data_IF_586314101792
#
_entry.id   IF_586314101792
#
_cell.length_a   1.000
_cell.length_b   1.000
_cell.length_c   1.000
_cell.angle_alpha   90.00
_cell.angle_beta   90.00
_cell.angle_gamma   90.00
#
_symmetry.space_group_name_H-M   'P 1'
#
loop_
_entity.id
_entity.type
_entity.pdbx_description
1 polymer ?
#
# COMPACT_ATOMS: atom_id res chain seq x y z
N UNK A 1 -5.00 2.03 -1.93
CA UNK A 1 -4.20 0.81 -1.06
C UNK A 1 -4.95 -0.38 -1.10
N UNK A 2 -4.06 -1.16 -0.49
CA UNK A 2 -4.51 -2.96 -0.61
C UNK A 2 -5.05 -3.46 0.74
N UNK A 3 -6.14 -4.05 0.52
CA UNK A 3 -6.71 -4.91 2.04
C UNK A 3 -5.65 -6.25 1.62
N UNK A 4 -4.91 -6.44 2.84
CA UNK A 4 -4.50 -7.46 2.48
C UNK A 4 -5.13 -9.23 3.37
N UNK A 5 -5.06 -10.07 3.05
CA UNK A 5 -5.41 -11.63 3.04
C UNK A 5 -5.54 -11.63 4.51
N UNK A 6 -7.13 -12.43 5.20
CA UNK A 6 -6.89 -12.69 6.23
C UNK A 6 -6.25 -14.04 6.38
N UNK A 7 -5.14 -14.25 6.37
CA UNK A 7 -3.97 -15.22 6.73
C UNK A 7 -3.17 -15.33 7.67
N UNK A 8 -2.69 -16.06 8.59
CA UNK A 8 -2.34 -16.08 9.95
C UNK A 8 -0.68 -15.58 9.51
N UNK A 9 -0.24 -16.52 8.38
CA UNK A 9 1.22 -16.26 7.93
C UNK A 9 1.56 -15.40 7.52
N UNK A 10 1.23 -14.37 7.13
CA UNK A 10 1.22 -13.11 6.46
C UNK A 10 1.35 -12.43 7.50
N UNK A 11 2.27 -10.99 7.57
CA UNK A 11 2.03 -9.66 8.06
C UNK A 11 1.22 -8.84 8.06
N UNK A 12 0.48 -8.32 9.08
CA UNK A 12 -0.48 -7.41 9.12
C UNK A 12 -1.48 -8.18 8.55
N UNK A 13 -2.13 -9.31 8.66
CA UNK A 13 -3.41 -9.46 7.79
C UNK A 13 -4.85 -9.03 8.21
N UNK A 14 -5.15 -8.75 7.33
CA UNK A 14 -6.62 -8.00 7.01
C UNK A 14 -6.76 -6.62 7.79
N UNK A 15 -5.69 -6.27 7.17
CA UNK A 15 -5.62 -4.80 7.55
C UNK A 15 -5.03 -4.40 6.13
N UNK A 16 -5.72 -2.78 5.89
CA UNK A 16 -5.49 -2.03 4.52
C UNK A 16 -3.81 -1.64 4.61
N UNK A 17 -3.35 -1.71 3.64
CA UNK A 17 -1.64 -1.67 3.75
C UNK A 17 -1.63 -0.39 2.18
N UNK A 18 -0.01 -0.36 2.30
CA UNK A 18 0.61 0.20 1.01
C UNK A 18 0.96 -1.22 0.08
N UNK A 19 0.77 -0.77 -1.18
CA UNK A 19 1.88 -1.71 -2.38
C UNK A 19 2.89 -1.80 -1.80
N UNK A 20 3.81 -3.43 -2.26
CA UNK A 20 4.79 -3.32 -2.20
C UNK A 20 5.32 -4.81 -1.18
N UNK A 21 6.48 -5.29 -1.18
CA UNK A 21 6.68 -6.41 -0.83
C UNK A 21 8.43 -6.36 -0.19
N UNK A 22 9.25 -7.07 -0.15
CA UNK A 22 10.27 -7.17 0.20
C UNK A 22 11.33 -7.39 -1.33
N UNK A 23 12.45 -6.27 -0.68
CA UNK A 23 13.58 -6.35 -2.40
C UNK A 23 14.00 -7.55 -2.79
N UNK A 24 14.66 -7.96 -3.91
CA UNK A 24 14.74 -8.82 -4.18
C UNK A 24 16.68 -8.55 -4.21
N UNK A 25 17.53 -10.06 -4.29
CA UNK A 25 19.01 -9.79 -4.12
C UNK A 25 19.34 -8.64 -5.12
N UNK A 26 19.88 -7.57 -4.74
CA UNK A 26 20.57 -6.73 -6.23
C UNK A 26 19.62 -5.59 -6.76
N UNK A 27 18.32 -5.11 -6.01
CA UNK A 27 17.44 -4.71 -6.62
C UNK A 27 17.70 -3.68 -5.64
N UNK A 28 17.56 -2.23 -6.11
CA UNK A 28 17.15 -0.89 -5.23
C UNK A 28 15.95 -0.70 -5.25
N UNK A 29 15.76 0.06 -4.12
CA UNK A 29 14.51 0.25 -3.57
C UNK A 29 13.11 0.63 -4.53
N UNK A 30 13.65 1.86 -5.37
CA UNK A 30 12.57 2.51 -7.28
C UNK A 30 12.63 1.04 -7.60
N UNK A 31 13.40 0.09 -7.84
CA UNK A 31 12.91 -0.91 -9.06
C UNK A 31 12.24 -1.54 -8.42
N UNK A 32 12.26 -1.73 -6.88
CA UNK A 32 11.23 -3.34 -5.93
C UNK A 32 10.34 -2.47 -6.28
N UNK A 33 9.79 -1.56 -6.21
CA UNK A 33 8.31 -0.66 -5.94
C UNK A 33 7.71 -0.70 -7.19
N UNK A 34 8.65 -0.80 -8.39
CA UNK A 34 8.18 -0.82 -9.40
C UNK A 34 7.71 -2.14 -9.99
N UNK A 35 8.43 -3.30 -9.21
CA UNK A 35 8.27 -4.94 -9.85
C UNK A 35 6.99 -4.72 -9.11
N UNK A 36 7.02 -4.82 -7.83
CA UNK A 36 5.82 -4.99 -6.97
C UNK A 36 4.97 -4.41 -7.24
N UNK A 37 4.13 -3.81 -7.65
CA UNK A 37 3.22 -2.54 -7.94
C UNK A 37 2.78 -3.47 -9.55
N UNK A 38 3.44 -3.77 -10.53
CA UNK A 38 3.23 -3.84 -11.51
C UNK A 38 2.65 -6.12 -11.21
N UNK A 39 3.78 -6.36 -10.36
CA UNK A 39 3.17 -7.47 -10.00
C UNK A 39 1.44 -7.51 -8.91
N UNK A 40 1.32 -6.70 -8.45
CA UNK A 40 -0.06 -6.91 -7.10
C UNK A 40 -1.17 -6.05 -7.99
N UNK A 41 -0.92 -4.79 -9.13
CA UNK A 41 -2.43 -4.41 -9.54
C UNK A 41 -2.08 -4.33 -11.02
N UNK A 42 -0.99 -4.55 -11.88
CA UNK A 42 -0.54 -4.76 -13.15
C UNK A 42 -0.27 -2.95 -13.86
N UNK A 43 0.10 -2.49 -12.73
CA UNK A 43 0.39 -0.84 -13.07
C UNK A 43 1.80 -0.70 -13.45
N UNK A 44 2.55 0.16 -14.12
CA UNK A 44 3.40 0.82 -14.48
C UNK A 44 3.71 2.22 -14.08
N UNK A 45 4.53 2.46 -12.77
CA UNK A 45 5.45 3.49 -12.45
C UNK A 45 6.25 3.75 -12.77
N UNK A 46 6.50 5.20 -13.46
CA UNK A 46 6.82 5.47 -14.32
C UNK A 46 8.20 6.05 -13.16
N UNK A 47 8.08 7.59 -12.64
CA UNK A 47 8.65 8.10 -11.53
C UNK A 47 8.37 7.95 -10.19
N UNK A 48 8.63 7.14 -9.46
CA UNK A 48 8.15 7.09 -8.18
C UNK A 48 9.17 8.29 -6.89
N UNK A 49 8.51 9.14 -6.53
CA UNK A 49 9.44 10.12 -5.81
C UNK A 49 9.74 9.01 -4.22
N UNK A 50 10.95 9.08 -4.03
CA UNK A 50 10.94 9.18 -2.35
C UNK A 50 10.25 9.77 -1.29
N UNK A 51 9.96 10.01 -0.68
CA UNK A 51 9.31 9.89 0.69
C UNK A 51 9.98 10.13 1.59
N UNK A 52 9.73 8.70 2.31
CA UNK A 52 10.92 8.40 3.78
C UNK A 52 11.20 6.89 3.61
N UNK A 53 11.96 6.62 4.44
CA UNK A 53 12.59 5.02 5.31
C UNK A 53 11.73 5.46 6.65
N UNK A 54 11.20 4.29 6.82
CA UNK A 54 10.59 3.74 7.85
C UNK A 54 11.01 2.33 8.40
N UNK A 55 11.80 2.51 9.63
CA UNK A 55 12.06 0.92 9.85
C UNK A 55 11.42 0.82 11.20
N UNK A 56 10.98 -0.85 11.39
CA UNK A 56 10.79 -1.14 12.79
C UNK A 56 11.45 -2.60 12.87
N UNK A 57 11.01 -3.16 14.19
CA UNK A 57 11.27 -5.25 14.55
C UNK A 57 10.82 -5.60 13.37
N UNK A 58 9.96 -5.39 12.05
CA UNK A 58 9.58 -6.21 11.48
C UNK A 58 10.09 -6.12 10.07
N UNK A 59 10.73 -5.22 9.49
CA UNK A 59 10.89 -4.81 8.13
C UNK A 59 11.72 -3.19 8.42
N UNK A 60 12.17 -3.11 7.36
CA UNK A 60 12.75 -2.13 6.71
C UNK A 60 11.68 -1.51 5.49
N UNK A 61 11.34 -0.45 5.40
CA UNK A 61 10.39 -0.14 4.72
C UNK A 61 11.18 1.73 3.76
N UNK A 62 11.03 1.48 2.66
CA UNK A 62 11.38 2.62 1.59
C UNK A 62 10.08 3.14 1.19
N UNK A 63 9.49 4.10 1.58
CA UNK A 63 8.08 4.83 1.11
C UNK A 63 8.32 5.83 -0.13
N UNK A 64 7.65 5.36 -1.07
CA UNK A 64 7.53 6.37 -2.60
C UNK A 64 6.12 6.43 -2.59
N UNK A 65 5.94 8.03 -3.24
CA UNK A 65 4.71 8.07 -3.98
C UNK A 65 4.60 8.46 -5.57
N UNK A 66 3.78 8.39 -6.12
CA UNK A 66 3.43 8.71 -6.99
C UNK A 66 2.20 9.05 -7.89
N UNK A 67 1.79 9.83 -8.89
CA UNK A 67 0.57 10.08 -9.37
C UNK A 67 -0.27 8.68 -10.28
N UNK A 68 -1.57 8.56 -9.47
CA UNK A 68 -2.61 7.37 -10.22
C UNK A 68 -3.01 7.89 -11.85
N UNK A 69 -2.17 7.56 -12.46
CA UNK A 69 -2.50 8.06 -14.08
C UNK A 69 -3.51 7.67 -15.05
N UNK A 70 -4.04 6.76 -14.30
CA UNK A 70 -5.02 5.46 -15.16
C UNK A 70 -6.47 5.03 -13.92
N UNK A 71 -7.71 5.18 -14.21
CA UNK A 71 -8.98 4.68 -12.93
C UNK A 71 -8.60 3.63 -12.51
N UNK A 72 -8.84 3.74 -11.11
CA UNK A 72 -9.18 2.60 -10.59
C UNK A 72 -9.19 1.18 -11.24
N UNK A 73 -10.37 1.40 -12.30
CA UNK A 73 -11.28 0.20 -12.82
C UNK A 73 -10.17 -0.34 -14.12
N UNK A 74 -9.08 0.36 -14.22
CA UNK A 74 -8.27 -0.07 -15.11
C UNK A 74 -7.01 -0.93 -14.29
N UNK A 75 -7.42 -1.03 -13.31
CA UNK A 75 -5.96 -1.94 -12.33
C UNK A 75 -7.00 -3.17 -12.54
N UNK A 76 -5.42 -4.22 -11.94
CA UNK A 76 -6.25 -5.72 -11.59
C UNK A 76 -5.51 -6.37 -10.56
N UNK A 77 -6.35 -6.62 -9.63
CA UNK A 77 -5.79 -6.79 -8.42
C UNK A 77 -5.36 -8.33 -8.81
N UNK A 78 -4.09 -8.67 -8.23
CA UNK A 78 -3.72 -10.32 -8.30
C UNK A 78 -3.30 -10.25 -7.20
N UNK A 79 -3.00 -9.65 -5.97
CA UNK A 79 -2.87 -10.14 -4.67
C UNK A 79 -3.79 -9.20 -3.80
N UNK A 80 -4.09 -9.79 -2.43
CA UNK A 80 -4.84 -9.62 -1.22
C UNK A 80 -6.55 -9.71 -1.74
N UNK A 81 -7.25 -9.29 -0.77
CA UNK A 81 -8.68 -9.59 -0.59
C UNK A 81 -9.55 -8.27 -1.62
N UNK A 82 -8.79 -7.40 -1.52
CA UNK A 82 -9.25 -5.72 -2.29
C UNK A 82 -8.63 -4.58 -2.25
N UNK A 83 -8.71 -3.71 -3.12
CA UNK A 83 -7.58 -2.51 -3.27
C UNK A 83 -8.75 -1.21 -3.80
N UNK A 84 -8.44 -0.03 -3.45
CA UNK A 84 -9.17 1.08 -3.77
C UNK A 84 -8.81 2.37 -3.07
N UNK A 85 -9.34 3.21 -3.79
CA UNK A 85 -9.10 4.80 -3.47
C UNK A 85 -9.11 4.92 -1.80
N UNK A 86 -8.33 5.27 -0.82
CA UNK A 86 -9.02 5.56 0.44
C UNK A 86 -8.53 7.36 0.43
N UNK A 87 -9.84 7.61 1.05
CA UNK A 87 -9.80 9.30 1.21
C UNK A 87 -8.83 9.97 2.88
N UNK A 88 -8.34 10.78 2.76
CA UNK A 88 -8.15 11.09 3.92
C UNK A 88 -9.05 11.34 4.75
N UNK A 89 -9.83 11.11 5.10
CA UNK A 89 -10.75 11.09 6.19
C UNK A 89 -11.15 9.67 6.51
N UNK A 90 -10.59 8.42 5.97
CA UNK A 90 -10.62 7.11 6.38
C UNK A 90 -9.66 7.02 6.64
N UNK A 91 -8.47 7.68 6.35
CA UNK A 91 -6.70 7.65 7.08
C UNK A 91 -6.92 8.02 8.39
N UNK A 92 -7.92 9.13 8.66
CA UNK A 92 -7.88 9.65 9.88
C UNK A 92 -8.85 8.86 10.86
N UNK A 93 -9.41 8.19 10.40
CA UNK A 93 -10.47 7.59 10.81
C UNK A 93 -9.81 6.27 11.40
N UNK A 94 -8.96 5.74 10.64
CA UNK A 94 -7.85 4.48 10.47
C UNK A 94 -8.59 3.52 10.51
N UNK A 95 -9.89 3.76 9.49
CA UNK A 95 -10.83 2.20 8.74
C UNK A 95 -10.85 2.51 7.49
N UNK A 96 -11.83 1.62 6.69
CA UNK A 96 -11.88 2.14 5.29
C UNK A 96 -12.86 0.63 5.13
N UNK A 97 -13.77 0.68 4.36
CA UNK A 97 -14.88 0.00 3.67
C UNK A 97 -14.22 -0.85 2.63
N UNK A 98 -14.56 -1.93 2.73
CA UNK A 98 -13.96 -2.89 1.58
C UNK A 98 -15.41 -3.59 0.73
N UNK A 99 -15.41 -2.96 0.06
CA UNK A 99 -16.93 -3.44 -1.41
C UNK A 99 -17.37 -5.22 -1.32
N UNK A 100 -15.72 -5.76 -1.57
CA UNK A 100 -15.84 -6.82 -1.71
C UNK A 100 -16.18 -7.84 -0.79
N UNK A 101 -15.78 -7.18 0.60
CA UNK A 101 -16.14 -8.36 2.09
C UNK A 101 -17.43 -7.34 2.79
N UNK A 102 -17.66 -6.29 2.04
CA UNK A 102 -18.92 -5.86 3.00
C UNK A 102 -19.02 -5.35 4.09
N UNK A 103 -17.71 -5.25 4.56
CA UNK A 103 -17.38 -4.80 5.76
C UNK A 103 -16.33 -3.61 6.09
N UNK A 104 -16.05 -3.00 7.56
CA UNK A 104 -15.00 -2.23 7.89
C UNK A 104 -13.67 -2.83 8.17
N UNK A 105 -12.61 -2.37 7.68
CA UNK A 105 -11.54 -3.35 7.91
C UNK A 105 -10.40 -1.93 8.42
N UNK A 106 -9.60 -2.07 9.40
CA UNK A 106 -8.89 -1.35 9.79
C UNK A 106 -7.83 -1.30 8.72
N UNK A 107 -6.94 0.27 9.06
CA UNK A 107 -5.71 0.71 8.39
C UNK A 107 -4.64 -0.68 9.52
N UNK A 108 -3.52 -0.91 8.41
CA UNK A 108 -2.30 -1.07 9.43
C UNK A 108 -1.78 0.38 10.12
N UNK A 109 -1.35 -0.06 11.22
CA UNK A 109 -1.08 1.30 12.02
C UNK A 109 0.43 2.29 11.51
N UNK A 110 1.32 1.39 11.11
CA UNK A 110 2.59 1.68 10.28
C UNK A 110 1.55 2.46 9.29
N UNK A 111 0.97 2.23 8.38
CA UNK A 111 0.86 2.70 7.22
C UNK A 111 -0.50 4.43 7.75
N UNK A 112 -1.26 3.93 8.30
CA UNK A 112 -1.78 4.97 8.87
C UNK A 112 -0.86 6.34 9.32
N UNK A 113 -0.17 6.09 10.11
CA UNK A 113 0.99 7.08 10.65
C UNK A 113 1.78 7.54 9.75
N UNK A 114 2.47 6.86 8.55
CA UNK A 114 2.66 7.60 7.35
C UNK A 114 2.05 8.51 6.52
N UNK A 115 1.24 7.63 6.53
CA UNK A 115 0.14 8.78 5.55
C UNK A 115 -0.58 10.19 5.84
N UNK A 116 -0.75 9.69 7.13
CA UNK A 116 -0.99 11.09 8.11
C UNK A 116 0.28 12.28 8.30
N UNK A 117 1.84 11.32 7.84
CA UNK A 117 2.83 12.75 7.89
C UNK A 117 2.42 13.04 6.72
N UNK A 118 2.18 12.19 5.46
CA UNK A 118 2.71 12.43 3.80
C UNK A 118 1.05 13.81 4.24
N UNK A 119 0.07 14.03 4.29
CA UNK A 119 -0.76 14.25 4.18
C UNK A 119 -0.53 16.10 4.64
N UNK A 120 0.30 15.75 6.13
CA UNK A 120 0.47 17.00 6.44
C UNK A 120 1.76 18.10 5.72
N UNK A 121 2.69 17.19 5.36
CA UNK A 121 3.49 17.81 4.65
C UNK A 121 3.13 18.41 3.26
N UNK A 122 2.06 17.76 2.46
CA UNK A 122 1.18 17.77 1.56
C UNK A 122 0.36 19.47 1.82
#
# INVERSE_FOLDING_TARGET
MQLRDNIPTIIYPDRWGFFGGHLEPGETPDIGVKREVKEEINFTLENPIFFCRYDDEVALRYIFYAPLTVSINDLNLQEGADFRLVSPEAVKQGQCYSEKLGDVRPLGKIHQKILLDFINRT
#
